data_IF_419687056849
#
_entry.id   IF_419687056849
#
_cell.length_a   1.000
_cell.length_b   1.000
_cell.length_c   1.000
_cell.angle_alpha   90.00
_cell.angle_beta   90.00
_cell.angle_gamma   90.00
#
_symmetry.space_group_name_H-M   'P 1'
#
loop_
_entity.id
_entity.type
_entity.pdbx_description
1 polymer ?
#
# COMPACT_ATOMS: atom_id res chain seq x y z
N UNK A 1 -15.41 -10.91 20.42
CA UNK A 1 -14.48 -10.42 19.34
C UNK A 1 -13.32 -10.95 19.05
N UNK A 2 -12.54 -11.34 18.38
CA UNK A 2 -11.40 -12.08 17.90
C UNK A 2 -10.28 -11.34 19.07
N UNK A 3 -9.11 -12.59 19.22
CA UNK A 3 -7.89 -11.96 19.91
C UNK A 3 -6.86 -10.97 18.88
N UNK A 4 -6.31 -9.88 19.62
CA UNK A 4 -5.90 -8.89 18.37
C UNK A 4 -4.42 -9.13 18.82
N UNK A 5 -3.67 -9.12 17.64
CA UNK A 5 -2.26 -9.51 17.58
C UNK A 5 -0.99 -7.99 17.33
N UNK A 6 -0.12 -8.28 18.17
CA UNK A 6 1.04 -7.23 18.03
C UNK A 6 1.43 -7.31 16.98
N UNK A 7 1.62 -6.40 15.53
CA UNK A 7 2.69 -6.39 14.63
C UNK A 7 3.59 -5.26 14.55
N UNK A 8 4.53 -5.42 14.36
CA UNK A 8 5.72 -4.62 14.22
C UNK A 8 6.19 -4.83 12.83
N UNK A 9 6.00 -3.27 11.93
CA UNK A 9 7.14 -3.86 10.24
C UNK A 9 7.25 -2.01 10.52
N UNK A 10 8.21 -2.37 9.35
CA UNK A 10 8.97 -0.86 8.39
C UNK A 10 7.71 -0.37 7.00
N UNK A 11 7.00 0.86 7.71
CA UNK A 11 5.73 1.10 6.79
C UNK A 11 6.53 2.75 6.05
N UNK A 12 6.46 2.83 4.64
CA UNK A 12 7.35 3.81 3.89
C UNK A 12 8.45 4.46 5.56
N UNK A 13 9.70 3.32 5.33
CA UNK A 13 11.15 3.56 6.21
C UNK A 13 10.80 4.09 7.47
N UNK A 14 9.54 4.05 7.93
CA UNK A 14 9.48 4.14 9.40
C UNK A 14 8.70 2.86 10.44
N UNK A 15 9.76 2.47 11.20
CA UNK A 15 9.35 1.56 11.91
C UNK A 15 8.07 1.41 12.98
N UNK A 16 6.75 0.66 12.64
CA UNK A 16 5.30 1.05 13.37
C UNK A 16 4.82 -0.27 13.63
N UNK A 17 4.36 0.27 15.08
CA UNK A 17 3.86 -1.52 16.08
C UNK A 17 1.95 -1.21 15.63
N UNK A 18 1.47 -2.29 15.30
CA UNK A 18 -0.05 -1.35 15.06
C UNK A 18 -0.88 -3.28 15.89
N UNK A 19 -2.04 -3.11 16.12
CA UNK A 19 -2.92 -3.97 16.24
C UNK A 19 -3.77 -4.43 15.57
N UNK A 20 -3.72 -5.76 15.27
CA UNK A 20 -4.93 -6.09 14.38
C UNK A 20 -5.46 -7.59 14.57
N UNK A 21 -6.87 -7.77 14.08
CA UNK A 21 -6.63 -9.41 14.54
C UNK A 21 -6.53 -10.59 13.10
N UNK A 22 -6.48 -11.37 13.28
CA UNK A 22 -5.75 -12.50 12.53
C UNK A 22 -6.61 -12.10 10.91
N UNK A 23 -8.01 -12.31 11.06
CA UNK A 23 -8.67 -12.18 9.84
C UNK A 23 -8.59 -10.56 8.74
N UNK A 24 -7.97 -9.52 9.74
CA UNK A 24 -8.00 -8.18 9.16
C UNK A 24 -7.08 -8.37 7.60
N UNK A 25 -7.18 -8.10 6.56
CA UNK A 25 -6.38 -8.12 5.66
C UNK A 25 -5.35 -6.72 6.01
N UNK A 26 -3.77 -6.95 5.09
CA UNK A 26 -3.19 -5.41 5.09
C UNK A 26 -3.87 -3.88 4.67
N UNK A 27 -4.76 -4.41 3.63
CA UNK A 27 -5.72 -2.92 3.24
C UNK A 27 -6.37 -2.93 4.32
N UNK A 28 -7.03 -3.29 5.07
CA UNK A 28 -7.92 -2.81 6.04
C UNK A 28 -7.01 -2.38 7.03
N UNK A 29 -5.83 -2.47 7.50
CA UNK A 29 -5.03 -2.48 8.50
C UNK A 29 -4.71 -0.68 7.79
N UNK A 30 -4.12 -1.19 6.74
CA UNK A 30 -3.51 -0.14 6.53
C UNK A 30 -4.01 1.33 6.25
N UNK A 31 -5.92 1.18 5.62
CA UNK A 31 -6.67 1.94 5.64
C UNK A 31 -7.05 2.84 7.61
N UNK A 32 -8.02 1.70 7.70
CA UNK A 32 -8.50 2.13 9.17
C UNK A 32 -7.80 1.98 10.35
N UNK A 33 -6.71 1.23 10.35
CA UNK A 33 -5.90 1.54 11.46
C UNK A 33 -4.81 2.60 11.75
N UNK A 34 -3.99 2.45 10.77
CA UNK A 34 -3.21 3.54 10.58
C UNK A 34 -3.76 4.61 9.51
N UNK A 35 -4.36 5.30 9.19
CA UNK A 35 -4.99 6.25 8.60
C UNK A 35 -4.30 6.71 6.85
N UNK A 36 -3.30 5.23 6.40
CA UNK A 36 -2.83 5.26 4.96
C UNK A 36 -3.64 4.80 4.13
N UNK A 37 -5.14 5.83 4.06
CA UNK A 37 -5.98 5.69 3.11
C UNK A 37 -5.30 6.41 1.53
N UNK A 38 -4.30 6.47 1.30
CA UNK A 38 -4.04 6.30 0.03
C UNK A 38 -3.81 4.73 -1.32
N UNK A 39 -3.87 3.89 -0.32
CA UNK A 39 -3.83 2.19 -0.52
C UNK A 39 -5.41 2.12 -0.80
N UNK A 40 -6.10 1.80 -2.37
CA UNK A 40 -7.23 1.79 -2.47
C UNK A 40 -8.36 0.50 -2.22
N UNK A 41 -9.19 0.22 -1.88
CA UNK A 41 -10.25 -0.26 -1.95
C UNK A 41 -10.70 -0.30 -2.89
N UNK A 42 -10.99 -1.65 -4.20
CA UNK A 42 -11.87 -1.55 -5.24
C UNK A 42 -12.70 -2.76 -5.59
N UNK A 43 -12.02 -4.11 -5.63
CA UNK A 43 -12.78 -5.15 -5.59
C UNK A 43 -12.91 -6.03 -4.31
N UNK A 44 -11.59 -6.11 -3.26
CA UNK A 44 -11.23 -6.99 -2.27
C UNK A 44 -11.12 -8.55 -2.64
N UNK A 45 -10.69 -8.77 -3.83
CA UNK A 45 -10.71 -10.27 -4.63
C UNK A 45 -9.71 -10.29 -5.39
N UNK A 46 -8.54 -9.62 -5.53
CA UNK A 46 -7.32 -9.26 -6.18
C UNK A 46 -6.94 -9.13 -7.74
N UNK A 47 -8.58 -8.50 -7.89
CA UNK A 47 -8.59 -8.75 -9.18
C UNK A 47 -8.36 -7.77 -9.89
N UNK A 48 -8.76 -6.17 -8.85
CA UNK A 48 -8.46 -5.28 -9.68
C UNK A 48 -7.11 -4.28 -9.67
N UNK A 49 -6.15 -4.55 -8.53
CA UNK A 49 -4.86 -4.09 -8.13
C UNK A 49 -4.90 -2.54 -7.86
N UNK A 50 -6.03 -2.21 -7.39
CA UNK A 50 -5.72 -0.69 -6.80
C UNK A 50 -5.61 -0.68 -5.21
N UNK A 51 -5.26 -1.67 -4.92
CA UNK A 51 -4.77 -1.95 -3.52
C UNK A 51 -2.78 -2.43 -3.59
N UNK A 52 -2.73 -2.03 -4.59
CA UNK A 52 -1.23 -2.70 -4.67
C UNK A 52 -0.47 -1.64 -3.66
N UNK A 53 0.85 -2.41 -2.73
CA UNK A 53 1.70 -1.75 -2.26
C UNK A 53 2.87 -2.90 -2.52
N UNK A 54 4.12 -2.66 -1.99
CA UNK A 54 5.59 -3.25 -1.56
C UNK A 54 4.96 -3.98 -1.13
N UNK A 55 5.47 -5.10 -0.78
CA UNK A 55 5.64 -5.74 0.59
C UNK A 55 6.98 -6.56 0.30
N UNK A 56 8.27 -6.47 1.08
CA UNK A 56 9.57 -6.47 0.89
C UNK A 56 10.64 -6.47 -0.76
N UNK A 57 9.25 -5.20 -1.23
CA UNK A 57 9.79 -5.24 -2.34
C UNK A 57 9.57 -5.34 -3.32
N UNK A 58 8.80 -6.39 -3.51
CA UNK A 58 7.68 -7.38 -3.91
C UNK A 58 6.01 -6.63 -4.21
N UNK A 59 5.95 -6.24 -5.40
CA UNK A 59 3.85 -5.64 -5.69
C UNK A 59 3.14 -7.11 -5.06
N UNK A 60 2.07 -6.93 -4.28
CA UNK A 60 1.37 -7.39 -3.77
C UNK A 60 0.16 -6.90 -4.08
N UNK A 61 -1.04 -7.54 -3.75
CA UNK A 61 -2.30 -6.72 -3.56
C UNK A 61 -3.10 -7.04 -2.21
N UNK A 62 -2.83 -5.98 -1.15
CA UNK A 62 -3.03 -5.61 0.18
C UNK A 62 -4.24 -6.47 0.40
N UNK A 63 -4.86 -6.33 -0.36
CA UNK A 63 -6.29 -6.89 0.24
C UNK A 63 -6.19 -8.61 0.37
N UNK A 64 -5.28 -9.26 -0.33
CA UNK A 64 -5.23 -10.69 -0.26
C UNK A 64 -4.06 -11.34 0.73
N UNK A 65 -2.93 -10.32 1.95
CA UNK A 65 -2.33 -10.42 2.37
C UNK A 65 -2.84 -9.96 3.70
N UNK A 66 -2.90 -11.16 4.73
CA UNK A 66 -3.35 -10.71 6.24
C UNK A 66 -2.50 -9.85 6.99
N UNK A 67 -2.79 -9.35 7.72
CA UNK A 67 -1.64 -7.79 8.22
C UNK A 67 -1.11 -8.76 9.53
N UNK A 68 -1.40 -9.85 9.78
CA UNK A 68 -0.76 -10.68 10.84
C UNK A 68 0.49 -11.15 10.05
N UNK A 69 0.54 -10.93 8.93
CA UNK A 69 1.52 -12.33 8.53
C UNK A 69 2.90 -11.24 8.03
N UNK A 70 2.81 -9.60 8.08
CA UNK A 70 3.43 -8.57 7.74
C UNK A 70 4.39 -8.43 8.79
N UNK A 71 4.56 -9.13 10.65
CA UNK A 71 5.39 -8.87 11.18
C UNK A 71 6.46 -8.81 10.98
N UNK A 72 7.69 -7.84 11.07
CA UNK A 72 9.33 -7.78 10.64
C UNK A 72 8.94 -7.25 8.97
N UNK A 73 8.01 -7.13 8.09
CA UNK A 73 8.65 -6.62 6.75
C UNK A 73 8.49 -6.05 6.39
N UNK A 74 9.03 -4.88 5.34
CA UNK A 74 8.83 -3.60 4.80
C UNK A 74 7.54 -3.46 4.15
N UNK A 75 7.43 -2.42 3.94
CA UNK A 75 6.07 -1.95 3.02
C UNK A 75 6.11 -0.96 2.95
N UNK A 76 5.84 -0.53 1.31
CA UNK A 76 5.89 0.45 0.66
C UNK A 76 4.73 0.95 0.29
N UNK A 77 3.90 2.14 0.39
CA UNK A 77 2.79 2.73 0.26
C UNK A 77 2.56 3.78 -0.45
N UNK A 78 1.35 4.36 -1.45
CA UNK A 78 1.29 5.28 -2.20
C UNK A 78 1.57 6.66 -1.30
N UNK A 79 1.70 6.73 -0.19
CA UNK A 79 1.60 8.02 0.41
C UNK A 79 3.63 8.14 0.70
N UNK A 80 4.29 6.90 0.61
CA UNK A 80 5.75 6.84 0.61
C UNK A 80 6.65 6.96 -0.45
N UNK A 81 5.55 7.26 -2.14
CA UNK A 81 6.61 7.25 -2.82
C UNK A 81 7.01 8.65 -3.12
N UNK A 82 6.51 9.94 -2.86
CA UNK A 82 7.48 11.23 -3.00
C UNK A 82 8.66 11.12 -2.40
N UNK A 83 9.66 11.68 -3.16
CA UNK A 83 10.55 11.92 -2.43
C UNK A 83 10.74 13.62 -1.33
N UNK A 84 11.74 13.92 -1.03
CA UNK A 84 11.57 14.90 -0.11
C UNK A 84 11.63 16.18 -0.91
N UNK A 85 11.95 16.22 -1.85
CA UNK A 85 11.82 17.61 -2.89
C UNK A 85 10.87 17.52 -4.02
N UNK A 86 9.78 16.52 -4.03
CA UNK A 86 8.39 16.85 -4.79
C UNK A 86 8.16 15.53 -5.16
N UNK A 87 7.51 15.67 -6.36
CA UNK A 87 6.90 14.46 -6.95
C UNK A 87 7.99 13.73 -7.39
N UNK A 88 8.22 12.25 -7.56
CA UNK A 88 8.92 11.46 -7.96
C UNK A 88 8.95 11.91 -9.69
N UNK A 89 9.52 11.63 -10.64
CA UNK A 89 9.65 11.04 -12.04
C UNK A 89 8.35 10.61 -12.52
N UNK A 90 8.35 9.30 -12.04
CA UNK A 90 7.09 8.83 -12.45
C UNK A 90 5.71 9.25 -12.00
N UNK A 91 5.89 9.93 -11.24
CA UNK A 91 4.37 10.52 -10.76
C UNK A 91 4.28 12.08 -11.85
N UNK A 92 5.47 12.86 -11.83
CA UNK A 92 5.21 13.89 -13.31
C UNK A 92 4.95 13.09 -14.50
N UNK A 93 5.15 12.51 -14.62
CA UNK A 93 4.80 11.67 -16.27
C UNK A 93 3.42 11.04 -15.98
N UNK A 94 2.75 10.98 -14.67
CA UNK A 94 1.38 10.30 -15.05
C UNK A 94 0.82 11.66 -14.90
N UNK A 95 1.18 12.95 -14.30
CA UNK A 95 0.26 14.41 -14.42
C UNK A 95 0.69 14.52 -16.42
N UNK A 96 1.69 14.96 -17.00
CA UNK A 96 1.94 15.19 -17.94
C UNK A 96 0.82 14.52 -18.77
N UNK A 97 0.96 13.28 -18.93
CA UNK A 97 0.10 12.63 -19.67
C UNK A 97 -1.73 12.49 -19.67
N UNK A 98 -1.76 12.78 -18.43
CA UNK A 98 -3.39 13.17 -18.21
C UNK A 98 -3.79 11.02 -17.74
N UNK A 99 -2.67 10.60 -17.76
CA UNK A 99 -2.53 9.04 -16.71
C UNK A 99 -3.43 9.07 -15.46
N UNK A 100 -4.51 10.02 -14.98
CA UNK A 100 -5.46 10.08 -14.37
C UNK A 100 -7.11 10.39 -14.83
N UNK A 101 -8.33 10.11 -14.38
CA UNK A 101 -9.03 10.85 -14.05
C UNK A 101 -10.03 11.01 -12.50
N UNK A 102 -10.39 9.71 -12.19
CA UNK A 102 -11.20 9.96 -10.86
C UNK A 102 -10.24 9.47 -10.06
N UNK A 103 -8.82 9.50 -9.83
CA UNK A 103 -7.67 8.78 -8.82
C UNK A 103 -7.85 7.71 -8.56
N UNK A 104 -8.81 7.03 -8.52
CA UNK A 104 -9.24 5.65 -7.28
C UNK A 104 -7.55 4.48 -7.89
N UNK A 105 -7.51 4.48 -9.16
CA UNK A 105 -7.18 3.38 -10.03
C UNK A 105 -5.43 3.73 -9.01
N UNK A 106 -4.99 5.07 -9.20
CA UNK A 106 -3.83 5.66 -9.71
C UNK A 106 -2.69 5.46 -8.70
N UNK A 107 -3.22 5.06 -7.31
CA UNK A 107 -2.07 4.36 -6.15
C UNK A 107 -1.58 2.90 -6.91
N UNK A 108 -2.64 2.19 -7.01
CA UNK A 108 -2.17 0.79 -7.22
C UNK A 108 -1.35 0.86 -8.84
N UNK A 109 -1.83 1.79 -9.67
CA UNK A 109 -0.34 1.66 -10.68
C UNK A 109 0.56 2.71 -10.64
N UNK A 110 0.62 3.53 -9.80
CA UNK A 110 2.15 4.02 -9.35
C UNK A 110 2.67 2.78 -8.79
N UNK A 111 2.49 2.40 -7.71
CA UNK A 111 3.16 0.90 -7.23
C UNK A 111 3.30 -0.14 -8.89
N UNK A 112 2.46 -0.27 -8.50
CA UNK A 112 3.00 -1.79 -9.72
C UNK A 112 3.82 -1.02 -11.06
N UNK A 113 3.80 0.23 -11.45
CA UNK A 113 4.69 0.84 -12.24
C UNK A 113 6.08 0.89 -11.84
N UNK A 114 6.19 1.13 -10.53
CA UNK A 114 7.88 1.59 -9.81
C UNK A 114 8.40 0.35 -9.54
N UNK A 115 7.35 -1.34 -9.10
CA UNK A 115 8.29 -2.10 -9.31
C UNK A 115 8.39 -2.71 -10.55
N UNK A 116 8.01 -2.37 -12.01
CA UNK A 116 8.28 -2.43 -12.83
C UNK A 116 9.43 -1.79 -13.99
N UNK A 117 9.83 -0.92 -12.42
CA UNK A 117 11.03 -0.07 -13.32
C UNK A 117 11.93 -0.76 -13.02
N UNK A 118 12.17 -0.68 -11.94
CA UNK A 118 13.43 -1.32 -10.51
C UNK A 118 13.54 -3.08 -10.70
#
# INVERSE_FOLDING_TARGET
>A
MAAQRVVTADINGRNRSFLCEPRQTLLEVLRDNLDLTGTKEGCSNGNCGACTVLLNGRPVVSCLVLAVECDGATIETIEGICEKDGLTPLQNAFLENAALQCGICTPGFLMSTKAMLQ
#
